data_IF_456789815778
#
_entry.id   IF_456789815778
#
_cell.length_a   1.000
_cell.length_b   1.000
_cell.length_c   1.000
_cell.angle_alpha   90.00
_cell.angle_beta   90.00
_cell.angle_gamma   90.00
#
_symmetry.space_group_name_H-M   'P 1'
#
loop_
_entity.id
_entity.type
_entity.pdbx_description
1 polymer ?
#
# COMPACT_ATOMS: atom_id res chain seq x y z
N UNK A 1 -34.14 5.31 23.43
CA UNK A 1 -33.35 5.19 21.92
C UNK A 1 -31.69 5.16 22.71
N UNK A 2 -31.05 4.28 22.92
CA UNK A 2 -29.95 4.49 23.22
C UNK A 2 -28.66 3.83 22.33
N UNK A 3 -28.25 4.79 21.75
CA UNK A 3 -27.09 4.36 20.65
C UNK A 3 -26.14 3.72 21.30
N UNK A 4 -25.59 2.29 20.87
CA UNK A 4 -24.56 1.56 21.32
C UNK A 4 -23.65 1.87 20.69
N UNK A 5 -22.75 2.74 20.82
CA UNK A 5 -21.46 2.91 20.75
C UNK A 5 -20.09 2.29 19.99
N UNK A 6 -20.34 0.78 21.19
CA UNK A 6 -19.61 -0.31 20.81
C UNK A 6 -19.33 -1.18 19.58
N UNK A 7 -20.75 -0.93 18.63
CA UNK A 7 -20.93 -1.55 17.64
C UNK A 7 -20.45 -0.48 16.54
N UNK A 8 -19.87 0.47 16.63
CA UNK A 8 -18.94 0.92 15.76
C UNK A 8 -17.52 1.15 15.76
N UNK A 9 -16.88 0.07 16.58
CA UNK A 9 -15.33 0.18 16.82
C UNK A 9 -14.63 -1.18 16.29
N UNK A 10 -15.55 -2.26 16.01
CA UNK A 10 -15.10 -3.40 15.47
C UNK A 10 -16.00 -3.92 13.95
N UNK A 11 -14.81 -3.41 12.97
CA UNK A 11 -14.92 -3.81 11.81
C UNK A 11 -14.73 -5.18 11.41
N UNK A 12 -15.83 -6.10 11.08
CA UNK A 12 -15.19 -7.58 11.14
C UNK A 12 -14.22 -7.67 9.53
N UNK A 13 -13.17 -8.25 10.53
CA UNK A 13 -11.74 -8.46 9.13
C UNK A 13 -12.52 -9.80 9.15
N UNK A 14 -12.34 -10.21 7.38
CA UNK A 14 -12.70 -11.44 7.34
C UNK A 14 -11.13 -11.54 6.48
N UNK A 15 -10.87 -12.83 6.73
CA UNK A 15 -9.22 -13.84 6.36
C UNK A 15 -9.66 -13.79 4.67
N UNK A 16 -8.35 -13.43 4.10
CA UNK A 16 -8.28 -12.92 1.96
C UNK A 16 -7.14 -13.02 2.60
N UNK A 17 -6.94 -14.37 0.74
CA UNK A 17 -5.87 -14.85 0.14
C UNK A 17 -4.70 -13.64 0.23
N UNK A 18 -5.45 -12.34 -0.12
CA UNK A 18 -4.36 -11.14 -0.66
C UNK A 18 -4.54 -10.02 0.28
N UNK A 19 -3.71 -9.35 1.13
CA UNK A 19 -3.81 -8.29 2.22
C UNK A 19 -3.04 -7.24 1.64
N UNK A 20 -3.58 -6.10 0.90
CA UNK A 20 -2.88 -4.72 0.85
C UNK A 20 -2.36 -4.20 2.00
N UNK A 21 -1.53 -3.72 2.35
CA UNK A 21 -1.11 -2.76 3.12
C UNK A 21 -0.65 -1.26 2.63
N UNK A 22 -1.78 -0.58 2.57
CA UNK A 22 -1.60 0.68 1.71
C UNK A 22 -1.19 2.12 3.09
N UNK A 23 -0.73 2.97 2.96
CA UNK A 23 -0.02 4.66 3.48
C UNK A 23 1.27 4.78 2.87
N UNK A 24 1.87 6.01 3.42
CA UNK A 24 2.57 6.82 3.30
C UNK A 24 3.75 5.86 4.49
N UNK A 25 3.86 5.50 5.25
CA UNK A 25 4.61 4.48 6.15
C UNK A 25 5.06 3.29 6.24
N UNK A 26 4.24 2.74 5.45
CA UNK A 26 4.04 1.19 5.49
C UNK A 26 5.72 0.37 5.55
N UNK A 27 6.37 1.11 4.96
CA UNK A 27 7.89 0.63 5.21
C UNK A 27 8.71 1.30 6.12
N UNK A 28 8.35 1.73 7.06
CA UNK A 28 9.38 2.80 8.46
C UNK A 28 9.51 1.37 9.07
N UNK A 29 8.95 0.91 9.63
CA UNK A 29 9.18 -0.66 10.49
C UNK A 29 9.72 -1.90 9.69
N UNK A 30 10.74 -2.14 9.79
CA UNK A 30 11.51 -3.64 9.19
C UNK A 30 10.72 -5.21 9.49
N UNK A 31 10.09 -5.13 10.80
CA UNK A 31 9.74 -6.31 10.84
C UNK A 31 8.21 -6.58 9.99
N UNK A 32 7.49 -5.26 9.79
CA UNK A 32 6.29 -5.09 9.15
C UNK A 32 7.27 -5.55 7.50
N UNK A 33 8.05 -4.48 6.79
CA UNK A 33 8.35 -5.08 5.94
C UNK A 33 8.52 -6.62 5.21
N UNK A 34 9.45 -7.04 6.87
CA UNK A 34 9.39 -8.73 6.23
C UNK A 34 8.88 -9.75 6.39
N UNK A 35 7.53 -9.19 6.60
CA UNK A 35 5.91 -10.05 6.20
C UNK A 35 5.76 -9.71 4.79
N UNK A 36 6.13 -8.62 4.40
CA UNK A 36 5.39 -8.20 3.35
C UNK A 36 5.93 -9.06 1.65
N UNK A 37 5.01 -9.82 0.96
CA UNK A 37 5.43 -10.68 -0.38
C UNK A 37 6.42 -9.87 -1.38
N UNK A 38 5.96 -8.46 -1.46
CA UNK A 38 5.79 -7.79 -2.70
C UNK A 38 5.56 -6.13 -2.00
N UNK A 39 6.39 -5.06 -2.30
CA UNK A 39 6.79 -3.75 -1.45
C UNK A 39 6.71 -2.87 -2.95
N UNK A 40 5.66 -2.12 -3.06
CA UNK A 40 4.69 -0.82 -4.03
C UNK A 40 5.15 0.24 -3.83
N UNK A 41 5.98 0.98 -4.06
CA UNK A 41 5.92 2.49 -4.04
C UNK A 41 5.63 3.61 -5.47
N UNK A 42 4.65 4.35 -5.11
CA UNK A 42 3.69 4.81 -6.30
C UNK A 42 4.60 6.59 -6.22
N UNK A 43 5.20 6.63 -7.31
CA UNK A 43 5.57 7.88 -7.31
C UNK A 43 4.72 8.80 -8.48
N UNK A 44 3.99 9.38 -7.66
CA UNK A 44 2.94 10.46 -8.14
C UNK A 44 3.98 12.12 -8.10
N UNK A 45 4.42 12.69 -8.85
CA UNK A 45 4.59 13.86 -8.97
C UNK A 45 4.38 14.74 -7.83
N UNK A 46 4.37 15.52 -6.47
CA UNK A 46 3.61 15.52 -5.46
C UNK A 46 3.27 17.19 -5.64
N UNK A 47 2.09 17.38 -5.85
CA UNK A 47 1.55 18.40 -5.60
C UNK A 47 1.01 18.27 -4.04
N UNK A 48 1.21 17.37 -3.15
CA UNK A 48 1.08 17.05 -1.87
C UNK A 48 2.02 17.67 -1.19
N UNK A 49 2.97 17.74 -1.60
CA UNK A 49 4.38 17.94 -1.11
C UNK A 49 4.43 19.32 -0.29
N UNK A 50 3.99 20.31 -0.64
CA UNK A 50 3.99 21.61 -0.64
C UNK A 50 3.52 22.15 0.73
N UNK A 51 3.11 21.54 1.72
CA UNK A 51 2.60 21.51 3.41
C UNK A 51 3.04 20.58 4.08
N UNK A 52 3.90 19.54 3.50
CA UNK A 52 3.86 18.11 4.64
C UNK A 52 5.54 17.99 3.76
N UNK A 53 6.19 18.80 2.93
CA UNK A 53 7.86 18.66 2.39
C UNK A 53 8.02 18.29 3.26
N UNK A 54 8.55 18.71 4.59
CA UNK A 54 9.92 18.21 5.37
C UNK A 54 9.55 16.61 5.82
N UNK A 55 8.29 16.21 6.48
CA UNK A 55 8.01 14.71 6.87
C UNK A 55 8.05 13.60 5.81
N UNK A 56 7.71 14.19 4.48
CA UNK A 56 8.01 13.36 3.36
C UNK A 56 9.16 12.93 2.84
N UNK A 57 10.53 14.06 2.95
CA UNK A 57 11.58 14.45 2.50
C UNK A 57 12.17 13.42 3.27
N UNK A 58 11.99 13.31 4.83
CA UNK A 58 12.65 12.47 6.06
C UNK A 58 12.37 11.23 5.89
N UNK A 59 11.55 10.90 5.57
CA UNK A 59 10.72 9.88 6.37
C UNK A 59 9.78 8.99 5.26
N UNK A 60 9.29 9.59 4.47
CA UNK A 60 8.35 9.06 3.43
C UNK A 60 9.47 8.32 2.16
N UNK A 61 10.05 9.47 1.58
CA UNK A 61 10.65 9.49 0.31
C UNK A 61 12.15 8.49 0.87
N UNK A 62 13.12 8.34 2.04
CA UNK A 62 14.14 7.00 2.09
C UNK A 62 13.49 5.89 2.33
N UNK A 63 12.20 5.80 2.67
CA UNK A 63 11.35 4.51 2.48
C UNK A 63 11.56 3.92 1.34
N UNK A 64 11.40 4.90 -0.06
CA UNK A 64 11.23 4.46 -1.63
C UNK A 64 12.33 3.24 -1.99
N UNK A 65 13.65 3.54 -1.44
CA UNK A 65 14.41 2.00 -1.45
C UNK A 65 14.29 1.13 -1.26
N UNK A 66 13.21 0.88 -0.26
CA UNK A 66 12.98 -0.60 0.39
C UNK A 66 11.97 -0.97 -0.70
N UNK A 67 11.22 -0.14 -1.68
CA UNK A 67 10.67 -0.64 -2.68
C UNK A 67 10.89 -1.96 -4.06
N UNK A 68 10.40 -2.73 -4.36
CA UNK A 68 10.35 -3.99 -5.42
C UNK A 68 10.41 -3.28 -6.72
N UNK A 69 9.13 -2.59 -6.84
CA UNK A 69 8.26 -1.77 -7.76
C UNK A 69 8.16 -0.42 -7.53
N UNK A 70 8.47 0.32 -8.38
CA UNK A 70 7.89 1.90 -8.54
C UNK A 70 6.85 1.92 -9.45
N UNK A 71 5.75 2.59 -9.20
CA UNK A 71 4.75 2.40 -10.14
C UNK A 71 4.77 4.24 -10.33
N UNK A 72 4.72 4.56 -11.40
CA UNK A 72 4.97 5.93 -11.73
C UNK A 72 3.19 6.32 -12.28
N UNK A 73 3.01 7.70 -11.94
CA UNK A 73 1.60 8.38 -12.27
C UNK A 73 0.39 7.27 -11.13
N UNK A 74 1.06 6.62 -10.67
CA UNK A 74 0.00 6.28 -9.51
C UNK A 74 -1.35 4.86 -10.45
N UNK A 75 -2.23 5.10 -9.71
CA UNK A 75 -3.93 4.99 -10.22
C UNK A 75 -3.91 4.90 -11.83
N UNK A 76 -3.32 6.19 -12.67
CA UNK A 76 -3.42 6.10 -14.21
C UNK A 76 -2.80 5.48 -15.10
N UNK A 77 -1.94 4.55 -14.54
CA UNK A 77 -0.74 3.64 -14.88
C UNK A 77 -1.65 2.25 -14.70
N UNK A 78 -2.37 1.85 -15.70
CA UNK A 78 -3.46 0.61 -15.81
C UNK A 78 -2.44 -0.46 -16.48
N UNK A 79 -1.43 -0.59 -16.98
CA UNK A 79 -0.79 -0.96 -17.30
C UNK A 79 0.61 -1.78 -16.01
N UNK A 80 0.83 -0.82 -15.44
CA UNK A 80 1.42 -1.03 -14.16
C UNK A 80 0.24 -2.08 -13.05
N UNK A 81 -0.84 -1.39 -12.60
CA UNK A 81 -2.25 -1.96 -12.02
C UNK A 81 -2.52 -3.41 -12.75
N UNK A 82 -2.33 -3.73 -14.22
CA UNK A 82 -2.39 -5.12 -14.82
C UNK A 82 -1.62 -5.96 -14.37
N UNK A 83 0.17 -5.49 -14.75
CA UNK A 83 1.30 -6.05 -14.05
C UNK A 83 1.05 -7.12 -12.59
N UNK A 84 0.67 -5.60 -11.62
CA UNK A 84 0.31 -6.77 -10.24
C UNK A 84 -0.88 -7.63 -9.82
N UNK A 85 -1.61 -7.25 -10.82
CA UNK A 85 -3.11 -8.03 -10.54
C UNK A 85 -2.70 -9.35 -11.45
N UNK A 86 -1.57 -9.66 -11.89
CA UNK A 86 -1.68 -10.97 -13.00
C UNK A 86 -0.67 -11.66 -12.02
N UNK A 87 0.48 -10.64 -11.31
CA UNK A 87 1.77 -11.57 -10.50
C UNK A 87 0.68 -12.25 -9.41
N UNK A 88 -0.31 -11.01 -8.61
CA UNK A 88 -1.23 -12.12 -7.75
C UNK A 88 -2.14 -13.15 -8.27
N UNK A 89 -2.83 -13.39 -9.18
CA UNK A 89 -3.01 -14.24 -9.68
C UNK A 89 -2.42 -15.58 -9.58
N UNK A 90 -1.37 -15.13 -10.54
CA UNK A 90 -0.39 -16.10 -10.28
C UNK A 90 -0.04 -16.90 -9.73
N UNK A 91 0.17 -15.84 -7.93
CA UNK A 91 0.84 -16.51 -6.91
C UNK A 91 -0.44 -17.44 -6.20
N UNK A 92 -1.63 -16.98 -6.64
CA UNK A 92 -2.72 -17.60 -6.42
C UNK A 92 -3.42 -18.94 -6.68
N UNK A 93 -2.27 -19.05 -7.87
CA UNK A 93 -2.63 -20.47 -8.49
C UNK A 93 -3.93 -20.33 -9.58
N UNK A 94 -4.19 -19.13 -9.51
CA UNK A 94 -5.44 -19.09 -10.82
C UNK A 94 -4.80 -18.39 -12.03
N UNK A 95 -4.66 -19.61 -12.51
CA UNK A 95 -4.98 -19.50 -14.23
C UNK A 95 -6.22 -19.46 -14.93
N UNK A 96 -6.45 -18.55 -15.66
CA UNK A 96 -7.40 -18.10 -16.70
C UNK A 96 -7.15 -19.35 -17.93
#
# INVERSE_FOLDING_TARGET
MVFDLPSLIFAQVNASNVIILEGILVFHDQDVRDLMNMKIFVDTGLFYAKFVKPTFDDFVLPSKKYADVIVPRGGDNHVAIDLIVQHIRTKLGQHD
#
